data_IF_025756744829
#
_entry.id   IF_025756744829
#
_cell.length_a   1.000
_cell.length_b   1.000
_cell.length_c   1.000
_cell.angle_alpha   90.00
_cell.angle_beta   90.00
_cell.angle_gamma   90.00
#
_symmetry.space_group_name_H-M   'P 1'
#
loop_
_entity.id
_entity.type
_entity.pdbx_description
1 polymer ?
#
# COMPACT_ATOMS: atom_id res chain seq x y z
N UNK A 1 0.92 0.75 -23.61
CA UNK A 1 1.34 0.31 -22.43
C UNK A 1 0.37 0.83 -21.07
N UNK A 2 0.04 0.86 -20.20
CA UNK A 2 -0.53 1.40 -18.95
C UNK A 2 -0.55 1.21 -17.29
N UNK A 3 -0.67 1.92 -16.42
CA UNK A 3 -0.16 1.20 -15.20
C UNK A 3 -1.78 0.59 -14.63
N UNK A 4 -1.42 -0.24 -13.64
CA UNK A 4 -2.64 -0.53 -12.85
C UNK A 4 -2.78 -0.06 -11.67
N UNK A 5 -4.28 0.69 -10.86
CA UNK A 5 -4.56 1.43 -9.82
C UNK A 5 -5.64 0.82 -9.43
N UNK A 6 -5.65 -0.26 -9.01
CA UNK A 6 -6.51 -1.28 -8.42
C UNK A 6 -7.54 -1.92 -9.15
N UNK A 7 -7.67 -2.39 -9.96
CA UNK A 7 -8.56 -2.13 -11.45
C UNK A 7 -8.88 -1.10 -12.11
N UNK A 8 -8.57 0.14 -12.22
CA UNK A 8 -8.01 1.30 -13.06
C UNK A 8 -6.74 1.19 -13.66
N UNK A 9 -7.06 1.08 -15.03
CA UNK A 9 -5.56 1.49 -16.19
C UNK A 9 -5.37 3.21 -16.35
N UNK A 10 -4.52 3.62 -15.83
CA UNK A 10 -3.86 4.99 -16.39
C UNK A 10 -3.13 4.04 -17.51
N UNK A 11 -3.60 5.01 -18.94
CA UNK A 11 -2.86 4.53 -20.22
C UNK A 11 -2.04 5.68 -20.18
N UNK A 12 -0.61 4.84 -20.88
CA UNK A 12 0.48 5.71 -21.30
C UNK A 12 0.58 5.68 -22.61
N UNK A 13 1.32 7.15 -23.44
CA UNK A 13 1.23 7.65 -24.36
C UNK A 13 2.63 7.87 -24.30
N UNK A 14 2.75 7.74 -25.83
CA UNK A 14 4.12 8.89 -26.32
C UNK A 14 5.41 8.62 -25.33
N UNK A 15 5.47 7.51 -25.10
CA UNK A 15 6.53 6.92 -24.15
C UNK A 15 7.87 7.57 -24.66
N UNK A 16 8.51 7.94 -24.16
CA UNK A 16 10.02 8.18 -24.72
C UNK A 16 10.39 8.35 -23.05
N UNK A 17 12.42 7.90 -23.70
CA UNK A 17 13.66 7.96 -22.84
C UNK A 17 13.69 8.94 -22.08
N UNK A 18 13.66 8.75 -20.78
CA UNK A 18 14.16 10.16 -19.54
C UNK A 18 15.50 10.14 -19.48
N UNK A 19 16.40 11.11 -18.67
CA UNK A 19 17.35 11.38 -17.94
C UNK A 19 17.54 11.38 -16.82
N UNK A 20 18.80 10.61 -16.79
CA UNK A 20 19.19 10.34 -14.97
C UNK A 20 17.78 9.65 -14.56
N UNK A 21 17.99 10.11 -13.44
CA UNK A 21 16.87 8.92 -12.27
C UNK A 21 15.05 8.74 -12.72
N UNK A 22 15.19 9.99 -13.51
CA UNK A 22 13.69 9.69 -14.34
C UNK A 22 14.21 9.11 -15.57
N UNK A 23 14.06 8.27 -15.64
CA UNK A 23 14.13 6.93 -16.78
C UNK A 23 13.60 6.89 -17.93
N UNK A 24 12.23 7.21 -17.69
CA UNK A 24 11.33 7.60 -19.06
C UNK A 24 10.13 8.86 -18.79
N UNK A 25 9.38 9.02 -19.85
CA UNK A 25 8.20 9.79 -19.92
C UNK A 25 7.21 9.67 -20.32
N UNK A 26 6.07 10.25 -20.21
CA UNK A 26 5.08 9.62 -20.87
C UNK A 26 4.19 10.47 -20.96
N UNK A 27 2.95 10.87 -21.67
CA UNK A 27 1.77 11.61 -21.37
C UNK A 27 0.74 10.58 -21.48
N UNK A 28 -0.52 11.53 -20.30
CA UNK A 28 -1.81 10.11 -19.97
C UNK A 28 -2.67 11.54 -20.10
N UNK A 29 -3.97 10.69 -19.74
CA UNK A 29 -5.45 11.79 -20.11
C UNK A 29 -5.64 11.83 -18.83
N UNK A 30 -6.29 12.84 -17.78
CA UNK A 30 -7.44 12.57 -16.17
C UNK A 30 -8.08 13.99 -16.54
N UNK A 31 -8.92 13.63 -16.30
CA UNK A 31 -10.35 14.53 -16.65
C UNK A 31 -9.81 15.42 -18.16
N UNK A 32 -9.97 14.62 -18.93
CA UNK A 32 -10.25 15.12 -20.31
C UNK A 32 -8.92 16.59 -20.27
N UNK A 33 -8.21 16.43 -19.47
CA UNK A 33 -6.34 17.16 -19.55
C UNK A 33 -5.32 15.86 -19.29
N UNK A 34 -4.62 16.61 -20.89
CA UNK A 34 -3.17 16.02 -21.05
C UNK A 34 -2.48 16.47 -19.50
N UNK A 35 -1.36 15.36 -19.21
CA UNK A 35 -0.73 14.93 -17.99
C UNK A 35 0.07 14.57 -18.61
N UNK A 36 1.71 15.08 -18.21
CA UNK A 36 2.93 14.47 -17.91
C UNK A 36 3.39 13.59 -17.24
N UNK A 37 4.05 12.50 -17.12
CA UNK A 37 4.27 11.84 -16.38
C UNK A 37 5.71 11.16 -16.14
N UNK A 38 6.50 11.23 -15.30
CA UNK A 38 7.49 10.89 -14.92
C UNK A 38 7.80 9.40 -14.71
N UNK A 39 8.72 8.78 -15.29
CA UNK A 39 8.71 7.10 -14.79
C UNK A 39 9.94 6.66 -14.41
N UNK A 40 10.36 6.16 -13.19
CA UNK A 40 11.46 6.13 -12.03
C UNK A 40 11.52 4.79 -12.00
N UNK A 41 12.46 3.87 -12.39
CA UNK A 41 12.66 2.61 -12.00
C UNK A 41 13.51 2.29 -11.35
N UNK A 42 13.46 1.32 -10.00
CA UNK A 42 14.02 1.08 -9.41
C UNK A 42 15.24 -0.07 -10.46
N UNK A 43 15.99 -0.41 -9.03
CA UNK A 43 17.53 -1.59 -9.69
C UNK A 43 16.55 -2.95 -9.69
N UNK A 44 17.52 -3.48 -10.62
CA UNK A 44 17.25 -4.93 -11.15
C UNK A 44 17.44 -5.49 -9.92
N UNK A 45 18.22 -5.54 -9.35
CA UNK A 45 18.45 -6.29 -7.75
C UNK A 45 18.26 -5.44 -6.71
N UNK A 46 17.22 -5.51 -5.68
CA UNK A 46 17.17 -4.71 -4.62
C UNK A 46 16.16 -3.55 -4.46
N UNK A 47 16.04 -2.59 -3.59
CA UNK A 47 14.50 -1.98 -3.18
C UNK A 47 14.87 -0.92 -3.80
N UNK A 48 14.03 -0.33 -4.33
CA UNK A 48 14.13 1.73 -4.57
C UNK A 48 13.84 2.10 -3.31
N UNK A 49 14.93 2.69 -3.05
CA UNK A 49 15.48 3.71 -1.96
C UNK A 49 14.89 5.07 -1.98
N UNK A 50 15.02 5.61 -0.28
CA UNK A 50 14.69 6.51 0.00
C UNK A 50 15.53 8.19 -0.82
N UNK A 51 16.66 7.35 -1.47
CA UNK A 51 17.17 8.60 -1.99
C UNK A 51 17.08 8.63 -3.30
N UNK A 52 16.61 7.49 -4.19
CA UNK A 52 16.28 7.45 -5.47
C UNK A 52 15.19 8.60 -5.30
N UNK A 53 14.45 8.01 -4.20
CA UNK A 53 12.83 8.78 -4.75
C UNK A 53 13.19 10.39 -4.24
N UNK A 54 13.92 10.75 -3.24
CA UNK A 54 13.84 12.24 -3.12
C UNK A 54 14.43 13.01 -4.28
N UNK A 55 15.52 12.27 -4.88
CA UNK A 55 15.68 12.22 -6.58
C UNK A 55 14.89 12.90 -7.45
N UNK A 56 14.12 11.63 -7.75
CA UNK A 56 13.30 11.65 -8.59
C UNK A 56 12.16 12.26 -8.43
N UNK A 57 11.99 12.95 -7.06
CA UNK A 57 10.40 14.15 -7.07
C UNK A 57 11.26 15.02 -7.13
N UNK A 58 12.46 15.98 -7.07
CA UNK A 58 13.22 17.05 -7.52
C UNK A 58 13.44 17.28 -9.11
N UNK A 59 13.78 15.80 -9.46
CA UNK A 59 13.56 15.89 -11.09
C UNK A 59 12.59 16.08 -11.55
N UNK A 60 11.66 15.08 -11.13
CA UNK A 60 10.10 15.33 -11.47
C UNK A 60 9.87 16.78 -11.46
N UNK A 61 9.99 17.51 -10.44
CA UNK A 61 9.09 19.00 -10.42
C UNK A 61 9.95 19.73 -11.56
N UNK A 62 11.05 19.49 -11.17
CA UNK A 62 12.33 20.60 -12.05
C UNK A 62 12.07 20.40 -13.45
N UNK A 63 11.57 19.20 -13.96
CA UNK A 63 10.96 18.91 -15.12
C UNK A 63 9.88 19.20 -15.73
N UNK A 64 9.17 19.66 -14.77
CA UNK A 64 7.46 19.99 -14.58
C UNK A 64 6.37 18.73 -14.79
N UNK A 65 6.18 18.56 -14.53
CA UNK A 65 5.77 16.80 -14.49
C UNK A 65 4.46 16.70 -13.40
N UNK A 66 3.58 16.31 -14.11
CA UNK A 66 2.21 16.70 -13.57
C UNK A 66 2.24 14.88 -12.39
N UNK A 67 3.01 14.52 -12.65
CA UNK A 67 2.42 12.92 -11.86
C UNK A 67 4.33 12.47 -11.83
N UNK A 68 4.95 11.75 -10.89
CA UNK A 68 5.94 10.86 -10.40
C UNK A 68 4.98 9.67 -10.32
N UNK A 69 5.82 8.81 -10.87
CA UNK A 69 5.60 6.89 -10.86
C UNK A 69 7.18 6.32 -10.39
N UNK A 70 7.23 5.86 -9.16
CA UNK A 70 8.28 5.12 -9.02
C UNK A 70 7.92 3.54 -9.25
N UNK A 71 8.14 2.33 -9.83
CA UNK A 71 7.97 1.67 -10.08
C UNK A 71 9.53 0.36 -9.89
N UNK A 72 8.99 -0.76 -8.68
CA UNK A 72 10.38 -1.99 -8.73
C UNK A 72 9.54 -2.83 -8.08
N UNK A 73 10.81 -4.24 -8.22
CA UNK A 73 10.21 -4.94 -7.68
C UNK A 73 10.21 -5.07 -5.96
N UNK A 74 11.09 -4.03 -5.25
CA UNK A 74 10.36 -4.17 -4.00
C UNK A 74 10.60 -2.67 -3.19
N UNK A 75 10.43 -1.69 -2.44
CA UNK A 75 10.42 -0.69 -2.11
C UNK A 75 10.82 0.05 -0.48
N UNK A 76 11.90 0.34 -0.46
CA UNK A 76 12.28 0.48 1.27
C UNK A 76 11.53 0.98 1.68
N UNK A 77 10.76 0.54 3.27
CA UNK A 77 9.57 1.62 3.97
C UNK A 77 10.07 2.67 4.29
N UNK A 78 11.39 3.21 4.49
CA UNK A 78 11.57 4.78 4.71
C UNK A 78 11.33 5.81 3.44
N UNK A 79 11.43 4.70 2.16
CA UNK A 79 11.02 5.52 0.93
C UNK A 79 9.62 5.50 0.71
N UNK A 80 8.57 4.78 1.51
CA UNK A 80 7.16 4.80 1.46
C UNK A 80 6.67 5.89 2.36
N UNK A 81 7.25 6.06 3.81
CA UNK A 81 7.52 6.91 4.72
C UNK A 81 7.74 8.62 4.33
N UNK A 82 8.30 8.46 3.10
CA UNK A 82 9.05 9.92 2.78
C UNK A 82 7.52 10.57 2.02
N UNK A 83 7.44 9.75 0.76
CA UNK A 83 6.33 9.88 0.37
C UNK A 83 4.95 10.46 1.35
N UNK A 84 3.79 9.42 2.06
CA UNK A 84 3.33 9.96 2.35
C UNK A 84 3.59 10.68 3.93
N UNK A 85 4.42 11.32 4.49
CA UNK A 85 4.65 12.35 5.81
C UNK A 85 5.33 13.85 5.11
N UNK A 86 5.59 13.55 3.67
CA UNK A 86 5.87 14.90 3.08
C UNK A 86 5.05 15.53 2.45
N UNK A 87 4.54 16.60 2.12
CA UNK A 87 3.28 17.46 1.26
C UNK A 87 4.40 17.84 0.01
N UNK A 88 4.39 16.58 -1.05
CA UNK A 88 5.52 16.15 -2.09
C UNK A 88 4.72 17.65 -2.98
N UNK A 89 5.82 18.36 -3.66
CA UNK A 89 5.67 19.16 -5.00
C UNK A 89 4.84 18.58 -5.87
N UNK A 90 5.00 17.03 -6.76
CA UNK A 90 4.46 16.24 -7.17
C UNK A 90 3.96 14.89 -6.67
N UNK A 91 3.09 14.56 -7.00
CA UNK A 91 1.90 13.52 -6.65
C UNK A 91 2.92 12.24 -7.38
N UNK A 92 3.57 11.88 -6.31
CA UNK A 92 4.44 10.77 -6.24
C UNK A 92 3.81 9.38 -5.88
N UNK A 93 3.94 8.62 -7.21
CA UNK A 93 3.34 7.11 -6.66
C UNK A 93 4.24 6.00 -6.99
N UNK A 94 3.76 4.99 -5.86
CA UNK A 94 4.80 3.72 -6.23
C UNK A 94 3.86 2.25 -7.13
N UNK A 95 4.57 1.80 -7.92
CA UNK A 95 3.93 0.85 -8.70
C UNK A 95 5.10 -0.11 -8.17
N UNK A 96 4.69 -1.78 -7.79
CA UNK A 96 4.98 -3.00 -7.74
C UNK A 96 5.07 -3.86 -8.91
N UNK A 97 6.14 -3.97 -9.20
CA UNK A 97 6.98 -4.84 -10.23
C UNK A 97 6.61 -5.73 -10.18
N UNK A 98 6.10 -6.67 -10.75
CA UNK A 98 6.29 -8.42 -10.57
C UNK A 98 7.30 -9.09 -10.73
N UNK A 99 8.18 -9.66 -10.23
CA UNK A 99 9.79 -10.42 -9.94
C UNK A 99 10.37 -10.76 -11.19
N UNK A 100 9.03 -11.38 -12.04
CA UNK A 100 9.55 -12.43 -13.05
C UNK A 100 9.47 -11.15 -14.69
N UNK A 101 9.20 -9.99 -14.26
CA UNK A 101 9.67 -9.25 -15.45
C UNK A 101 10.71 -9.06 -16.07
N UNK A 102 12.02 -9.66 -15.42
CA UNK A 102 13.01 -9.45 -16.12
C UNK A 102 13.28 -11.59 -16.99
N UNK A 103 12.91 -11.93 -16.60
CA UNK A 103 12.39 -13.14 -17.05
C UNK A 103 12.20 -13.33 -18.36
N UNK A 104 13.06 -13.53 -19.34
CA UNK A 104 12.83 -13.19 -20.90
C UNK A 104 11.43 -14.45 -21.49
N UNK A 105 11.97 -15.36 -21.05
CA UNK A 105 10.94 -16.51 -21.55
C UNK A 105 10.02 -17.18 -21.20
N UNK A 106 9.03 -16.04 -20.28
CA UNK A 106 7.72 -16.38 -19.32
C UNK A 106 7.07 -15.73 -20.66
N UNK A 107 5.91 -16.31 -21.10
CA UNK A 107 5.38 -15.60 -21.92
C UNK A 107 4.69 -14.41 -21.07
N UNK A 108 4.42 -13.47 -21.67
CA UNK A 108 3.56 -12.12 -21.14
C UNK A 108 2.26 -12.26 -20.97
N UNK A 109 1.52 -13.31 -20.18
CA UNK A 109 0.41 -13.98 -20.47
C UNK A 109 -0.30 -12.81 -19.33
N UNK A 110 -0.37 -11.72 -19.53
CA UNK A 110 -1.82 -10.47 -19.01
C UNK A 110 -0.35 -9.28 -19.13
N UNK A 111 0.37 -8.44 -20.74
CA UNK A 111 0.68 -7.62 -20.56
C UNK A 111 -0.28 -6.43 -20.32
N UNK A 112 -1.65 -6.38 -19.10
CA UNK A 112 -1.92 -5.00 -18.56
C UNK A 112 -1.59 -4.89 -17.13
N UNK A 113 -0.64 -5.39 -16.79
CA UNK A 113 -0.67 -5.34 -14.80
C UNK A 113 0.72 -5.14 -14.71
N UNK A 114 1.82 -4.10 -15.20
CA UNK A 114 2.90 -3.91 -14.76
C UNK A 114 3.31 -3.69 -13.31
N UNK A 115 2.27 -2.97 -13.17
CA UNK A 115 2.41 -1.79 -11.51
C UNK A 115 0.99 -2.07 -10.86
N UNK A 116 0.95 -1.82 -9.83
CA UNK A 116 -0.19 -1.97 -8.89
C UNK A 116 -0.02 -0.48 -8.11
N UNK A 117 -0.64 0.48 -8.01
CA UNK A 117 -0.52 1.52 -6.95
C UNK A 117 -1.23 1.45 -6.03
N UNK A 118 -0.46 1.47 -4.55
CA UNK A 118 -1.14 1.28 -3.12
C UNK A 118 -1.20 2.16 -2.62
N UNK A 119 -2.03 2.80 -1.92
CA UNK A 119 -3.02 3.74 -1.10
C UNK A 119 -2.23 2.75 0.33
N UNK A 120 -1.88 3.41 1.37
CA UNK A 120 -2.04 2.93 2.05
C UNK A 120 -2.37 2.99 3.36
N UNK A 121 -2.72 1.88 4.10
CA UNK A 121 -3.98 2.28 5.57
C UNK A 121 -3.57 3.66 6.47
N UNK A 122 -4.79 3.68 6.86
CA UNK A 122 -4.55 5.18 7.89
C UNK A 122 -4.86 4.17 9.26
N UNK A 123 -3.55 4.29 10.22
CA UNK A 123 -3.40 3.21 11.27
C UNK A 123 -3.19 3.82 12.22
N UNK A 124 -3.89 4.43 13.49
CA UNK A 124 -3.57 4.72 14.90
C UNK A 124 -3.20 3.59 15.60
N UNK A 125 -1.78 3.85 16.41
CA UNK A 125 -0.87 3.07 17.50
C UNK A 125 -1.45 3.59 18.97
N UNK A 126 -1.59 3.12 19.98
CA UNK A 126 -1.92 3.57 21.00
C UNK A 126 -1.62 2.72 21.84
N UNK A 127 -0.79 2.96 23.19
CA UNK A 127 0.00 2.36 24.23
C UNK A 127 -0.94 2.61 25.26
N UNK A 128 -1.26 1.20 25.91
CA UNK A 128 -2.09 1.36 27.19
C UNK A 128 -0.84 1.55 28.42
N UNK A 129 -1.57 1.54 30.09
CA UNK A 129 -1.09 1.71 31.05
C UNK A 129 -0.10 0.78 31.59
N UNK A 130 -0.74 0.03 30.90
CA UNK A 130 -0.52 -1.93 31.40
C UNK A 130 0.90 -2.15 30.21
N UNK A 131 1.37 -0.91 29.19
CA UNK A 131 2.21 -1.88 28.17
C UNK A 131 1.97 -2.33 27.24
N UNK A 132 0.60 -2.73 27.17
CA UNK A 132 -0.52 -3.32 25.80
C UNK A 132 -0.16 -1.77 24.73
N UNK A 133 -0.50 -2.81 23.49
CA UNK A 133 -0.88 -1.74 22.17
C UNK A 133 -2.39 -1.91 22.12
N UNK A 134 -2.85 -1.21 21.13
CA UNK A 134 -4.13 -1.45 20.27
C UNK A 134 -3.52 -0.83 19.04
N UNK A 135 -4.25 -0.96 17.83
CA UNK A 135 -4.30 -0.36 16.77
C UNK A 135 -5.42 -0.48 16.07
N UNK A 136 -5.88 0.90 15.84
CA UNK A 136 -7.04 1.66 15.12
C UNK A 136 -6.87 1.58 14.03
N UNK A 137 -7.56 1.03 12.88
CA UNK A 137 -7.54 1.13 11.70
C UNK A 137 -8.42 2.38 11.39
N UNK A 138 -8.22 3.62 10.51
CA UNK A 138 -9.37 4.87 10.08
C UNK A 138 -9.71 4.53 8.84
N UNK A 139 -9.17 3.90 8.38
CA UNK A 139 -9.52 3.83 6.58
C UNK A 139 -8.81 3.62 5.74
N UNK A 140 -8.45 3.71 4.55
CA UNK A 140 -7.82 3.68 3.49
C UNK A 140 -7.66 4.78 2.24
N UNK A 141 -6.98 5.49 2.39
CA UNK A 141 -6.62 6.36 1.13
C UNK A 141 -6.57 5.74 -0.16
N UNK A 142 -7.37 5.90 -1.45
CA UNK A 142 -7.52 5.51 -2.85
C UNK A 142 -7.06 6.56 -3.59
N UNK A 143 -6.27 6.56 -4.39
CA UNK A 143 -6.02 7.29 -5.87
C UNK A 143 -6.71 7.13 -6.78
N UNK A 144 -7.58 7.89 -7.39
CA UNK A 144 -8.04 7.30 -8.58
C UNK A 144 -7.34 7.53 -10.07
N UNK A 145 -6.44 7.32 -10.88
CA UNK A 145 -5.96 7.96 -11.76
C UNK A 145 -6.67 8.74 -13.24
N UNK A 146 -7.76 7.87 -13.26
CA UNK A 146 -8.57 8.61 -14.33
C UNK A 146 -8.86 9.81 -13.58
N UNK A 147 -9.31 10.19 -12.37
CA UNK A 147 -9.93 11.50 -12.10
C UNK A 147 -9.13 12.36 -11.08
N UNK A 148 -7.69 11.74 -10.69
CA UNK A 148 -6.42 12.65 -9.90
C UNK A 148 -7.53 12.85 -8.26
N UNK A 149 -8.37 12.23 -7.97
CA UNK A 149 -8.82 12.82 -6.71
C UNK A 149 -8.42 11.11 -5.75
N UNK A 150 -8.22 11.94 -4.36
CA UNK A 150 -7.89 10.97 -3.72
C UNK A 150 -9.51 10.89 -2.69
N UNK A 151 -9.61 9.64 -2.48
CA UNK A 151 -10.72 9.31 -1.76
C UNK A 151 -10.67 8.36 -0.67
N UNK A 152 -11.12 8.90 0.29
CA UNK A 152 -10.97 8.29 1.90
C UNK A 152 -12.41 7.13 2.18
N UNK A 153 -11.50 5.83 2.31
CA UNK A 153 -12.90 4.87 2.42
C UNK A 153 -12.47 4.51 3.99
N UNK A 154 -13.55 4.66 5.01
CA UNK A 154 -13.35 4.59 6.31
C UNK A 154 -13.53 3.19 7.34
N UNK A 155 -12.75 2.71 7.70
CA UNK A 155 -12.08 1.57 8.37
C UNK A 155 -13.29 0.66 8.23
N UNK A 156 -14.10 1.00 8.82
CA UNK A 156 -16.02 0.29 8.58
C UNK A 156 -16.15 -0.50 6.92
N UNK A 157 -15.79 0.15 6.31
CA UNK A 157 -16.21 0.21 5.11
C UNK A 157 -15.49 -1.34 4.00
N UNK A 158 -14.06 -1.29 4.66
CA UNK A 158 -13.12 -2.32 3.77
C UNK A 158 -13.95 -3.75 4.18
N UNK A 159 -13.46 -4.27 3.37
CA UNK A 159 -13.31 -5.78 2.74
C UNK A 159 -13.02 -6.96 4.23
N UNK A 160 -11.52 -6.52 4.57
CA UNK A 160 -10.92 -7.24 5.54
C UNK A 160 -9.90 -6.54 6.16
N UNK A 161 -9.39 -6.49 7.19
CA UNK A 161 -8.00 -5.87 7.42
C UNK A 161 -7.32 -7.14 8.56
N UNK A 162 -5.79 -7.05 8.52
CA UNK A 162 -4.95 -8.17 9.33
C UNK A 162 -4.17 -7.52 10.29
N UNK A 163 -4.08 -7.66 11.38
CA UNK A 163 -2.52 -7.30 12.10
C UNK A 163 -1.60 -8.63 12.47
N UNK A 164 -0.27 -8.55 11.69
CA UNK A 164 0.64 -8.82 12.53
C UNK A 164 1.40 -8.32 13.63
N UNK A 165 1.64 -8.46 14.93
CA UNK A 165 1.98 -7.86 15.97
C UNK A 165 3.04 -7.65 16.39
N UNK A 166 4.39 -8.92 15.62
CA UNK A 166 5.06 -8.66 15.68
C UNK A 166 6.24 -8.92 14.45
N UNK A 167 6.19 -8.01 13.12
CA UNK A 167 6.52 -8.32 12.05
C UNK A 167 7.89 -8.65 11.68
N UNK A 168 8.42 -9.42 11.64
CA UNK A 168 9.98 -9.78 11.55
C UNK A 168 10.12 -9.18 9.75
N UNK A 169 9.80 -8.53 9.11
CA UNK A 169 10.26 -7.43 7.76
C UNK A 169 10.37 -8.37 6.94
N UNK A 170 9.59 -9.72 6.80
CA UNK A 170 9.89 -10.96 5.97
C UNK A 170 8.80 -11.69 5.67
N UNK A 171 8.05 -11.98 6.80
CA UNK A 171 6.71 -12.85 6.59
C UNK A 171 5.75 -12.21 6.95
N UNK A 172 4.46 -11.90 6.47
CA UNK A 172 3.36 -10.99 7.26
C UNK A 172 2.69 -12.53 8.07
N UNK A 173 2.67 -12.76 9.42
CA UNK A 173 1.98 -13.42 10.10
C UNK A 173 0.67 -12.77 10.71
N UNK A 174 -0.49 -13.55 10.23
CA UNK A 174 -2.02 -12.72 10.89
C UNK A 174 -1.82 -13.45 12.11
N UNK A 175 -1.90 -12.27 13.20
CA UNK A 175 -2.57 -12.65 14.57
C UNK A 175 -3.55 -12.48 14.60
N UNK A 176 -4.36 -11.06 14.24
CA UNK A 176 -5.70 -10.71 14.52
C UNK A 176 -6.43 -10.91 13.16
N UNK A 177 -7.53 -11.10 12.95
CA UNK A 177 -8.34 -10.99 11.44
C UNK A 177 -9.36 -10.32 11.61
N UNK A 178 -10.18 -8.73 10.79
CA UNK A 178 -11.19 -8.22 11.08
C UNK A 178 -12.04 -8.17 10.10
N UNK A 179 -13.70 -8.45 9.68
CA UNK A 179 -14.07 -7.79 8.42
C UNK A 179 -15.34 -7.16 8.98
N UNK A 180 -15.06 -5.70 8.88
CA UNK A 180 -15.66 -4.88 9.06
C UNK A 180 -17.40 -5.09 8.61
N UNK A 181 -17.07 -4.73 7.53
CA UNK A 181 -18.76 -4.61 6.29
C UNK A 181 -19.49 -6.14 6.15
N UNK A 182 -18.36 -7.85 6.05
CA UNK A 182 -19.37 -8.59 5.96
C UNK A 182 -19.73 -9.42 7.19
N UNK A 183 -21.01 -9.49 7.96
CA UNK A 183 -21.46 -9.50 9.27
C UNK A 183 -21.62 -11.06 9.28
N UNK A 184 -21.55 -11.51 7.93
CA UNK A 184 -21.30 -13.20 7.60
C UNK A 184 -20.14 -13.67 7.38
N UNK A 185 -19.15 -12.98 7.19
CA UNK A 185 -18.07 -13.60 6.45
C UNK A 185 -16.93 -14.23 7.96
N UNK A 186 -17.11 -14.44 8.95
CA UNK A 186 -16.92 -15.14 10.31
C UNK A 186 -18.13 -16.46 9.99
N UNK A 187 -19.24 -16.68 9.61
CA UNK A 187 -20.14 -17.41 9.93
C UNK A 187 -19.72 -18.44 8.54
N UNK A 188 -19.17 -17.92 7.73
CA UNK A 188 -18.55 -18.76 6.19
C UNK A 188 -17.76 -19.80 6.94
N UNK A 189 -16.48 -18.70 7.69
CA UNK A 189 -15.28 -19.57 8.07
C UNK A 189 -15.46 -19.93 9.29
N UNK A 190 -16.40 -19.89 10.04
CA UNK A 190 -16.68 -21.34 11.23
C UNK A 190 -17.37 -22.41 10.44
N UNK A 191 -17.90 -22.04 9.57
CA UNK A 191 -18.27 -23.57 8.57
C UNK A 191 -17.28 -24.01 8.04
N UNK A 192 -16.01 -22.91 7.42
CA UNK A 192 -15.33 -23.89 6.98
C UNK A 192 -14.29 -24.67 7.80
N UNK A 193 -14.15 -23.63 8.88
CA UNK A 193 -13.34 -24.45 9.78
C UNK A 193 -13.85 -25.79 10.83
N UNK A 194 -15.04 -25.68 10.47
CA UNK A 194 -15.91 -26.69 11.65
C UNK A 194 -15.27 -26.50 13.08
N UNK A 195 -15.24 -25.42 13.13
CA UNK A 195 -14.40 -24.70 14.76
C UNK A 195 -15.81 -24.17 15.18
N UNK A 196 -15.87 -23.60 16.77
CA UNK A 196 -17.10 -22.67 16.94
C UNK A 196 -16.27 -21.87 17.69
N UNK A 197 -17.06 -20.28 17.29
CA UNK A 197 -16.23 -18.89 17.41
C UNK A 197 -17.67 -18.59 18.46
N UNK A 198 -16.93 -17.90 19.84
CA UNK A 198 -18.27 -17.82 20.59
C UNK A 198 -18.44 -15.89 20.16
N UNK A 199 -19.84 -16.03 20.57
CA UNK A 199 -20.33 -14.57 20.13
C UNK A 199 -19.56 -13.34 20.11
N UNK A 200 -18.95 -13.14 21.36
CA UNK A 200 -18.63 -11.95 22.10
C UNK A 200 -17.25 -11.67 21.52
N UNK A 201 -16.54 -12.94 20.98
CA UNK A 201 -14.97 -12.56 20.34
C UNK A 201 -15.48 -12.09 19.00
N UNK A 202 -16.50 -12.80 18.38
CA UNK A 202 -17.18 -12.45 17.09
C UNK A 202 -17.32 -10.98 16.49
N UNK A 203 -17.95 -10.72 17.74
CA UNK A 203 -18.11 -8.89 17.85
C UNK A 203 -17.25 -8.06 17.64
N UNK A 204 -16.13 -8.35 18.57
CA UNK A 204 -15.03 -7.71 18.54
C UNK A 204 -13.92 -7.93 17.45
N UNK A 205 -14.22 -8.83 16.63
CA UNK A 205 -13.76 -9.09 15.30
C UNK A 205 -14.33 -8.18 14.12
N UNK A 206 -14.91 -7.74 14.33
CA UNK A 206 -15.63 -6.62 13.49
C UNK A 206 -15.47 -4.95 13.55
N UNK A 207 -14.75 -5.25 14.74
CA UNK A 207 -14.43 -3.80 14.80
C UNK A 207 -13.39 -3.01 14.05
N UNK A 208 -12.42 -1.59 14.06
CA UNK A 208 -11.80 -1.47 13.60
C UNK A 208 -11.25 -1.12 14.34
N UNK A 209 -10.61 -1.94 15.36
CA UNK A 209 -10.09 -1.61 16.63
C UNK A 209 -9.22 -3.26 17.08
N UNK A 210 -8.13 -3.44 17.55
CA UNK A 210 -7.67 -4.69 17.38
C UNK A 210 -7.82 -5.49 19.02
N UNK A 211 -7.71 -6.48 19.39
CA UNK A 211 -7.32 -6.68 20.79
C UNK A 211 -6.20 -6.47 21.29
N UNK A 212 -5.77 -5.64 22.68
CA UNK A 212 -4.51 -4.97 23.41
C UNK A 212 -4.30 -6.74 23.31
N UNK A 213 -2.36 -6.38 22.79
CA UNK A 213 -1.43 -7.41 22.46
C UNK A 213 -0.21 -6.50 22.70
N UNK A 214 0.80 -7.46 23.38
CA UNK A 214 2.35 -7.43 24.13
C UNK A 214 3.02 -6.90 22.61
N UNK A 215 4.48 -6.17 23.04
CA UNK A 215 5.11 -5.75 22.30
C UNK A 215 5.75 -7.42 22.19
N UNK A 216 6.64 -7.62 20.90
CA UNK A 216 7.19 -8.94 20.75
C UNK A 216 8.52 -8.36 20.18
N UNK A 217 9.25 -9.48 20.13
CA UNK A 217 11.00 -9.47 19.84
C UNK A 217 11.10 -8.09 18.88
N UNK A 218 10.66 -8.09 17.54
CA UNK A 218 10.73 -7.25 16.39
C UNK A 218 10.06 -5.78 16.39
N UNK A 219 9.38 -5.50 17.20
CA UNK A 219 8.95 -4.35 17.89
C UNK A 219 8.33 -3.35 17.00
N UNK A 220 7.39 -3.98 15.59
CA UNK A 220 6.47 -3.84 14.62
C UNK A 220 5.44 -4.20 14.45
N UNK A 221 4.71 -3.37 14.13
CA UNK A 221 3.66 -4.03 13.67
C UNK A 221 3.06 -3.81 12.14
N UNK A 222 2.33 -4.78 11.37
CA UNK A 222 2.26 -4.59 10.04
C UNK A 222 0.49 -4.73 10.16
N UNK A 223 0.04 -3.69 9.25
CA UNK A 223 -1.53 -3.83 9.20
C UNK A 223 -1.54 -3.90 8.21
N UNK A 224 -2.39 -5.26 7.16
CA UNK A 224 -2.65 -5.11 5.92
C UNK A 224 -4.29 -5.23 6.05
N UNK A 225 -4.62 -4.38 4.64
CA UNK A 225 -6.43 -4.15 4.40
C UNK A 225 -6.60 -4.57 3.14
N UNK A 226 -7.82 -5.11 2.96
CA UNK A 226 -8.03 -5.54 1.54
C UNK A 226 -9.54 -5.03 1.51
N UNK A 227 -9.38 -4.10 0.37
CA UNK A 227 -10.39 -3.46 0.39
C UNK A 227 -11.82 -3.74 -0.48
N UNK A 228 -12.67 -3.04 -0.84
CA UNK A 228 -13.92 -3.93 -1.70
C UNK A 228 -13.81 -4.33 -2.78
N UNK A 229 -12.73 -3.14 -3.50
CA UNK A 229 -12.33 -4.04 -4.66
C UNK A 229 -11.52 -5.36 -5.00
N UNK A 230 -11.03 -5.69 -3.48
CA UNK A 230 -10.03 -6.65 -3.38
C UNK A 230 -8.44 -5.90 -3.53
N UNK A 231 -8.13 -4.74 -3.67
CA UNK A 231 -6.92 -4.10 -3.71
C UNK A 231 -5.76 -4.68 -2.07
N UNK A 232 -5.05 -5.04 -2.02
CA UNK A 232 -4.28 -5.87 -0.83
C UNK A 232 -3.16 -4.51 -0.40
N UNK A 233 -3.10 -3.77 0.83
CA UNK A 233 -2.63 -2.91 1.35
C UNK A 233 -1.63 -3.19 2.32
N UNK A 234 -0.14 -2.46 3.04
CA UNK A 234 0.07 -2.93 3.56
C UNK A 234 1.22 -1.52 4.19
N UNK A 235 0.38 -1.15 5.74
CA UNK A 235 1.03 -0.41 6.40
C UNK A 235 2.02 -1.40 7.41
N UNK A 236 3.32 -0.59 8.04
CA UNK A 236 4.07 -0.81 9.00
C UNK A 236 4.87 0.33 9.90
N UNK A 237 4.66 -0.44 11.16
CA UNK A 237 4.63 0.97 12.08
C UNK A 237 5.61 0.12 13.75
N UNK A 238 6.59 1.05 13.32
CA UNK A 238 7.70 0.66 15.28
C UNK A 238 6.63 0.96 15.55
N UNK A 239 7.18 0.19 17.44
CA UNK A 239 6.22 0.15 18.47
C UNK A 239 7.86 0.72 19.01
N UNK A 240 7.19 2.43 19.30
CA UNK A 240 8.77 3.04 20.20
C UNK A 240 8.46 2.66 21.77
N UNK A 241 9.96 2.95 22.09
CA UNK A 241 9.82 2.45 23.79
C UNK A 241 9.48 3.65 24.61
N UNK A 242 7.93 3.36 25.23
CA UNK A 242 7.60 4.53 25.75
C UNK A 242 8.90 5.64 26.64
N UNK A 243 9.04 6.31 26.21
CA UNK A 243 9.81 7.16 27.58
C UNK A 243 9.20 6.90 28.76
N UNK A 244 10.38 6.61 29.54
CA UNK A 244 10.56 6.45 31.12
C UNK A 244 10.77 8.02 31.46
#
# INVERSE_FOLDING_TARGET
>A
GGINFGGKKLPLRNLREGHGVIHAEAETEQNGDKKRVALSFGPKYGPVTTRQVQQAVRDAYAGGYDMLIVAGTAIDPEARAFVQKTNLAVPTHFAQLAPDIFNADLKTTRASEIATVFGEPDVELKQHKDGTYVVRLRGVDTYDPLTGEVTHTDGREVAAWFLDTDYDGLVFHICQAFFPRDGKAWQKLQRALKAYIEPEVFEKMRGVESLPFKVGENRRVAVKVIDIRGIETLRILPLEEGSK
#
